data_IF_528193728290
#
_entry.id   IF_528193728290
#
_cell.length_a   1.000
_cell.length_b   1.000
_cell.length_c   1.000
_cell.angle_alpha   90.00
_cell.angle_beta   90.00
_cell.angle_gamma   90.00
#
_symmetry.space_group_name_H-M   'P 1'
#
loop_
_entity.id
_entity.type
_entity.pdbx_description
1 polymer ?
#
# COMPACT_ATOMS: atom_id res chain seq x y z
N UNK A 1 4.19 15.43 -4.64
CA UNK A 1 2.92 16.57 -4.99
C UNK A 1 1.77 15.77 -5.05
N UNK A 2 0.67 16.20 -5.09
CA UNK A 2 -0.68 15.41 -5.32
C UNK A 2 -1.86 16.03 -6.14
N UNK A 3 -2.23 15.81 -6.86
CA UNK A 3 -3.66 16.11 -7.42
C UNK A 3 -4.90 15.65 -6.98
N UNK A 4 -6.22 16.56 -7.19
CA UNK A 4 -7.63 16.06 -7.30
C UNK A 4 -7.81 15.20 -8.68
N UNK A 5 -7.45 15.15 -9.35
CA UNK A 5 -7.86 14.45 -10.55
C UNK A 5 -6.46 13.88 -11.03
N UNK A 6 -6.32 12.68 -10.55
CA UNK A 6 -5.48 11.38 -11.23
C UNK A 6 -6.21 11.14 -12.18
N UNK A 7 -5.90 10.91 -13.61
CA UNK A 7 -6.56 10.19 -14.51
C UNK A 7 -5.17 9.24 -14.64
N UNK A 8 -6.19 8.05 -15.48
CA UNK A 8 -5.20 6.49 -15.04
C UNK A 8 -4.14 6.63 -16.47
N UNK A 9 -3.34 7.22 -15.57
CA UNK A 9 -1.82 7.49 -16.56
C UNK A 9 -1.76 8.34 -17.78
N UNK A 10 -2.89 8.82 -18.44
CA UNK A 10 -3.08 9.03 -19.61
C UNK A 10 -3.81 10.47 -20.02
N UNK A 11 -4.10 11.22 -18.78
CA UNK A 11 -4.69 12.44 -18.84
C UNK A 11 -4.22 13.10 -17.46
N UNK A 12 -3.39 14.27 -17.87
CA UNK A 12 -2.53 15.18 -17.00
C UNK A 12 -3.00 16.54 -17.19
N UNK A 13 -4.74 16.77 -16.63
CA UNK A 13 -5.08 17.87 -16.64
C UNK A 13 -5.94 18.08 -15.27
N UNK A 14 -5.54 18.09 -14.60
CA UNK A 14 -5.62 18.37 -12.74
C UNK A 14 -6.04 20.22 -12.68
N UNK A 15 -7.16 20.44 -11.95
CA UNK A 15 -7.70 21.67 -11.98
C UNK A 15 -6.96 22.42 -10.52
N UNK A 16 -6.19 21.70 -9.66
CA UNK A 16 -5.59 21.93 -9.07
C UNK A 16 -4.48 20.94 -8.41
N UNK A 17 -3.26 21.19 -7.50
CA UNK A 17 -2.52 20.50 -6.97
C UNK A 17 -2.17 21.16 -5.70
N UNK A 18 -1.54 20.01 -4.84
CA UNK A 18 -0.99 20.35 -3.48
C UNK A 18 0.12 19.62 -3.07
N UNK A 19 0.58 20.05 -2.44
CA UNK A 19 2.07 19.65 -2.27
C UNK A 19 2.70 20.41 -0.09
N UNK A 20 3.60 19.78 0.21
CA UNK A 20 4.05 19.61 1.17
C UNK A 20 5.57 19.85 1.78
N UNK A 21 6.56 20.45 2.02
CA UNK A 21 7.21 19.97 2.56
C UNK A 21 7.23 19.77 4.36
N UNK A 22 8.02 18.49 4.41
CA UNK A 22 7.89 17.72 5.61
C UNK A 22 9.31 17.37 6.30
N UNK A 23 9.39 17.86 7.58
CA UNK A 23 10.80 18.36 7.74
C UNK A 23 10.92 16.11 8.64
N UNK A 24 11.95 15.78 7.80
CA UNK A 24 12.95 14.21 7.49
C UNK A 24 12.51 14.04 9.48
N UNK A 25 13.12 14.69 10.23
CA UNK A 25 13.16 13.95 11.70
C UNK A 25 11.97 13.72 12.84
N UNK A 26 11.24 15.43 12.42
CA UNK A 26 10.53 15.47 13.31
C UNK A 26 8.84 14.87 12.63
N UNK A 27 8.77 14.58 11.43
CA UNK A 27 7.55 14.12 10.75
C UNK A 27 6.90 15.19 10.69
N UNK A 28 6.87 16.71 10.69
CA UNK A 28 5.55 17.77 10.58
C UNK A 28 5.79 18.74 9.74
N UNK A 29 4.88 18.55 9.00
CA UNK A 29 4.88 19.96 7.34
C UNK A 29 5.60 21.26 8.27
N UNK A 30 6.19 21.73 7.75
CA UNK A 30 7.25 23.02 7.72
C UNK A 30 6.50 24.00 7.06
N UNK A 31 5.87 23.36 5.54
CA UNK A 31 5.37 24.93 4.62
C UNK A 31 4.49 23.91 4.10
N UNK A 32 3.38 24.57 3.33
CA UNK A 32 2.58 23.60 1.91
C UNK A 32 2.17 24.94 1.25
N UNK A 33 1.04 24.44 0.23
CA UNK A 33 0.65 25.06 -0.76
C UNK A 33 -0.10 24.94 -1.90
N UNK A 34 -0.59 25.30 -2.55
CA UNK A 34 -1.82 24.98 -3.49
C UNK A 34 -1.43 25.46 -4.74
N UNK A 35 -1.63 24.86 -6.08
CA UNK A 35 -1.87 25.33 -7.75
C UNK A 35 -3.51 25.20 -8.25
N UNK A 36 -4.04 26.14 -7.82
CA UNK A 36 -5.33 25.96 -8.90
C UNK A 36 -5.57 26.79 -10.26
N UNK A 37 -5.54 26.38 -11.12
CA UNK A 37 -5.82 26.68 -12.03
C UNK A 37 -6.97 27.35 -12.37
N UNK A 38 -8.35 26.75 -12.06
CA UNK A 38 -9.45 27.26 -11.86
C UNK A 38 -10.20 28.05 -10.57
N UNK A 39 -10.91 29.03 -10.72
CA UNK A 39 -12.18 29.63 -10.07
C UNK A 39 -13.49 29.46 -10.67
N UNK A 40 -14.33 28.92 -10.05
CA UNK A 40 -15.70 28.82 -10.18
C UNK A 40 -16.61 30.16 -10.19
N UNK A 41 -16.11 31.34 -9.38
CA UNK A 41 -16.70 32.75 -9.62
C UNK A 41 -16.06 33.75 -10.54
N UNK A 42 -15.14 33.22 -10.86
CA UNK A 42 -14.07 33.72 -11.86
C UNK A 42 -14.84 33.35 -13.39
N UNK A 43 -15.40 31.66 -13.87
CA UNK A 43 -15.74 31.09 -14.77
C UNK A 43 -16.90 31.65 -15.12
N UNK A 44 -17.55 32.27 -14.05
CA UNK A 44 -19.00 33.37 -14.15
C UNK A 44 -19.05 34.72 -14.68
N UNK A 45 -17.81 35.01 -14.49
CA UNK A 45 -17.71 36.94 -14.70
C UNK A 45 -17.18 37.38 -13.78
N UNK A 46 -17.64 36.53 -12.63
CA UNK A 46 -16.83 37.81 -11.30
C UNK A 46 -15.86 38.44 -11.24
N UNK A 47 -15.24 39.25 -10.58
CA UNK A 47 -13.65 39.98 -10.44
C UNK A 47 -13.33 39.43 -9.64
N UNK A 48 -11.53 38.80 -9.89
CA UNK A 48 -10.93 37.92 -9.10
C UNK A 48 -11.68 39.04 -7.50
N UNK A 49 -11.10 40.20 -7.14
CA UNK A 49 -11.25 41.16 -5.79
C UNK A 49 -12.49 40.96 -5.21
N UNK A 50 -13.91 40.42 -6.21
CA UNK A 50 -14.85 40.65 -5.16
C UNK A 50 -15.52 39.29 -4.55
N UNK A 51 -14.35 38.32 -4.79
CA UNK A 51 -14.34 37.35 -3.79
C UNK A 51 -12.87 36.57 -3.20
N UNK A 52 -12.95 35.40 -2.60
CA UNK A 52 -11.25 34.53 -2.25
C UNK A 52 -10.89 33.92 -3.42
N UNK A 53 -10.80 34.39 -4.72
CA UNK A 53 -9.81 33.86 -5.61
C UNK A 53 -8.63 33.26 -5.42
N UNK A 54 -8.91 31.84 -5.38
CA UNK A 54 -7.63 30.88 -4.66
C UNK A 54 -6.82 30.50 -6.18
N UNK A 55 -7.30 31.22 -7.34
CA UNK A 55 -6.56 30.83 -8.66
C UNK A 55 -5.26 31.40 -8.59
N UNK A 56 -4.36 30.66 -8.41
CA UNK A 56 -2.62 30.74 -8.47
C UNK A 56 -1.62 30.59 -9.51
N UNK A 57 -2.31 29.40 -10.71
CA UNK A 57 -1.75 28.75 -11.68
C UNK A 57 -2.30 29.15 -12.71
N UNK A 58 -1.52 28.85 -13.88
CA UNK A 58 -1.63 29.45 -15.33
C UNK A 58 -1.18 27.82 -16.45
N UNK A 59 -0.53 27.92 -15.93
CA UNK A 59 0.85 26.55 -16.80
C UNK A 59 0.21 25.26 -16.73
N UNK A 60 0.52 24.31 -17.27
CA UNK A 60 0.14 22.67 -17.31
C UNK A 60 -0.33 22.17 -15.90
N UNK A 61 -0.65 21.46 -15.60
CA UNK A 61 -1.04 20.55 -14.33
C UNK A 61 0.15 20.07 -13.81
N UNK A 62 0.78 19.35 -15.22
CA UNK A 62 2.35 18.59 -15.13
C UNK A 62 3.70 19.73 -14.14
N UNK A 63 3.59 20.89 -14.20
CA UNK A 63 4.26 21.70 -14.16
C UNK A 63 4.35 22.31 -12.17
N UNK A 64 2.97 21.87 -11.91
CA UNK A 64 2.53 22.23 -10.61
C UNK A 64 3.23 21.69 -9.55
N UNK A 65 4.34 20.43 -9.87
CA UNK A 65 5.07 19.70 -8.86
C UNK A 65 6.35 20.38 -8.81
N UNK A 66 6.88 20.61 -9.74
CA UNK A 66 8.36 21.35 -10.11
C UNK A 66 8.09 22.75 -9.31
N UNK A 67 7.19 23.52 -9.52
CA UNK A 67 6.79 24.92 -9.58
C UNK A 67 6.42 24.84 -8.10
N UNK A 68 5.54 24.26 -7.35
CA UNK A 68 5.92 24.10 -5.88
C UNK A 68 6.58 24.12 -5.00
N UNK A 69 7.00 22.62 -5.69
CA UNK A 69 8.64 22.56 -4.86
C UNK A 69 9.12 23.90 -4.64
N UNK A 70 9.78 24.22 -5.95
CA UNK A 70 10.39 25.49 -6.01
C UNK A 70 9.93 26.54 -4.74
N UNK A 71 9.07 26.86 -4.72
CA UNK A 71 8.21 28.08 -3.91
C UNK A 71 8.78 27.36 -2.49
N UNK A 72 8.16 26.47 -2.29
CA UNK A 72 8.24 25.81 -0.75
C UNK A 72 9.78 25.91 -0.48
N UNK A 73 10.83 25.05 -0.90
CA UNK A 73 12.12 25.16 -0.85
C UNK A 73 12.87 26.47 -0.68
N UNK A 74 12.68 27.48 -2.25
CA UNK A 74 13.51 28.58 -2.10
C UNK A 74 13.01 30.16 -1.41
N UNK A 75 11.56 29.91 -1.65
CA UNK A 75 10.51 30.89 -1.62
C UNK A 75 9.67 31.04 -0.40
N UNK A 76 9.29 30.02 0.45
CA UNK A 76 8.69 29.77 1.99
C UNK A 76 8.73 31.07 2.72
N UNK A 77 7.81 31.53 3.26
CA UNK A 77 7.91 32.90 4.15
C UNK A 77 8.57 32.24 5.54
N UNK A 78 7.62 30.88 6.03
CA UNK A 78 8.02 30.53 7.14
C UNK A 78 9.12 30.34 7.45
N UNK A 79 10.40 29.58 6.32
CA UNK A 79 11.73 29.52 6.59
C UNK A 79 12.26 30.47 6.41
N UNK A 80 11.98 31.35 5.55
CA UNK A 80 12.51 32.80 5.73
C UNK A 80 12.78 33.80 7.47
N UNK A 81 11.60 33.93 7.63
CA UNK A 81 11.11 34.13 9.14
C UNK A 81 12.45 33.73 10.13
N UNK A 82 12.22 32.22 9.78
CA UNK A 82 12.88 31.90 11.25
C UNK A 82 14.58 31.60 10.34
N UNK A 83 14.86 32.25 9.56
CA UNK A 83 16.34 32.18 9.06
C UNK A 83 16.45 30.62 8.61
N UNK A 84 16.11 29.68 8.21
CA UNK A 84 16.10 27.88 7.86
C UNK A 84 16.26 28.37 6.64
N UNK A 85 17.38 27.39 6.27
CA UNK A 85 17.54 27.32 4.50
C UNK A 85 17.57 26.04 4.25
N UNK A 86 16.56 25.08 3.14
CA UNK A 86 17.07 23.94 3.00
C UNK A 86 17.87 23.44 2.28
N UNK A 87 18.78 22.65 3.00
CA UNK A 87 20.35 21.84 2.05
C UNK A 87 19.86 21.02 1.66
N UNK A 88 18.87 19.70 2.11
CA UNK A 88 18.88 18.45 1.61
C UNK A 88 17.29 18.22 1.35
N UNK A 89 16.80 17.62 -0.29
CA UNK A 89 16.03 17.42 -0.56
C UNK A 89 15.56 16.00 -0.86
N UNK A 90 14.68 15.53 0.01
CA UNK A 90 14.44 14.12 -0.18
C UNK A 90 12.86 14.25 -1.16
N UNK A 91 12.71 13.41 -2.56
CA UNK A 91 12.04 13.04 -3.12
C UNK A 91 12.15 11.83 -3.90
N UNK A 92 11.17 11.71 -5.19
CA UNK A 92 11.10 10.78 -5.67
C UNK A 92 11.92 11.03 -7.10
N UNK A 93 12.95 9.91 -8.20
CA UNK A 93 13.86 10.32 -8.67
C UNK A 93 12.91 11.00 -10.23
N UNK A 94 11.92 12.28 -10.28
CA UNK A 94 11.62 13.21 -11.41
C UNK A 94 12.92 13.93 -11.34
N UNK A 95 13.39 14.46 -12.07
CA UNK A 95 14.01 15.40 -12.53
C UNK A 95 13.94 16.89 -12.69
N UNK A 96 12.71 17.47 -12.75
CA UNK A 96 11.77 18.61 -13.12
C UNK A 96 11.89 19.25 -12.01
N UNK A 97 11.49 18.89 -10.25
CA UNK A 97 11.33 19.48 -9.28
C UNK A 97 13.20 19.86 -8.67
N UNK A 98 13.92 18.89 -8.60
CA UNK A 98 15.08 19.34 -8.20
C UNK A 98 15.59 20.55 -9.22
N UNK A 99 15.44 20.27 -10.37
CA UNK A 99 16.02 21.54 -11.54
C UNK A 99 15.54 22.57 -11.23
N UNK A 100 14.44 22.67 -10.79
CA UNK A 100 13.38 24.13 -10.56
C UNK A 100 13.97 24.78 -9.22
N UNK A 101 14.56 23.48 -7.98
CA UNK A 101 14.93 24.03 -7.09
C UNK A 101 15.76 24.39 -7.17
N UNK A 102 17.07 23.98 -7.54
CA UNK A 102 18.04 24.34 -7.87
C UNK A 102 18.48 25.64 -8.54
N UNK A 103 17.71 25.80 -9.36
CA UNK A 103 17.67 27.27 -10.36
C UNK A 103 17.25 28.85 -9.79
N UNK A 104 16.34 28.04 -8.25
CA UNK A 104 15.69 29.41 -7.65
C UNK A 104 16.66 29.09 -6.15
N UNK A 105 17.57 28.61 -5.85
CA UNK A 105 18.59 28.60 -4.27
C UNK A 105 19.58 29.25 -5.10
N UNK A 106 20.09 30.04 -3.97
CA UNK A 106 21.97 30.76 -3.92
C UNK A 106 22.01 29.44 -3.23
N UNK A 107 22.06 28.61 -2.69
CA UNK A 107 22.67 27.75 -2.34
C UNK A 107 22.80 26.20 -2.89
N UNK A 108 24.18 25.18 -2.39
CA UNK A 108 24.04 23.92 -3.10
C UNK A 108 22.61 23.15 -2.44
N UNK A 109 22.30 22.72 -3.36
CA UNK A 109 20.89 21.87 -2.19
C UNK A 109 20.85 20.23 -3.29
N UNK A 110 21.50 19.52 -1.83
CA UNK A 110 21.30 17.82 -2.13
C UNK A 110 20.41 17.34 -2.20
N UNK A 111 20.16 16.08 -3.28
CA UNK A 111 18.76 15.56 -3.00
C UNK A 111 19.20 13.90 -2.79
N UNK A 112 18.55 13.27 -2.28
CA UNK A 112 18.54 12.43 -1.68
C UNK A 112 17.04 11.56 -2.38
N UNK A 113 17.50 10.01 -2.89
CA UNK A 113 16.62 9.11 -3.61
C UNK A 113 15.76 8.91 -2.16
N UNK A 114 14.14 8.49 -2.57
CA UNK A 114 13.49 7.93 -1.98
C UNK A 114 13.88 6.43 -2.19
N UNK A 115 13.76 5.59 -1.24
CA UNK A 115 14.04 4.06 -1.25
C UNK A 115 13.07 3.09 -2.05
N UNK A 116 12.01 3.69 -1.68
CA UNK A 116 10.65 2.64 -2.46
C UNK A 116 11.07 2.79 -3.63
N UNK A 117 11.11 3.84 -4.18
CA UNK A 117 11.42 4.84 -5.92
C UNK A 117 12.41 3.87 -6.57
N UNK A 118 13.54 4.07 -5.28
CA UNK A 118 14.81 3.83 -6.52
C UNK A 118 14.82 1.95 -6.24
N UNK A 119 13.85 1.28 -5.27
CA UNK A 119 14.07 0.02 -5.64
C UNK A 119 12.95 -0.48 -6.39
N UNK A 120 11.82 0.33 -7.00
CA UNK A 120 11.06 0.16 -7.79
C UNK A 120 11.49 0.58 -9.39
N UNK A 121 12.29 0.98 -9.35
CA UNK A 121 13.59 1.19 -10.52
C UNK A 121 14.56 0.60 -10.81
N UNK A 122 15.08 -0.19 -9.89
CA UNK A 122 15.98 -1.55 -9.87
C UNK A 122 14.86 -2.44 -10.73
N UNK A 123 14.07 -2.51 -9.97
CA UNK A 123 12.86 -3.46 -10.26
C UNK A 123 12.41 -3.67 -11.94
N UNK A 124 12.43 -2.13 -12.25
CA UNK A 124 11.75 -2.09 -13.68
C UNK A 124 13.37 -2.70 -14.63
N UNK A 125 14.29 -1.93 -14.23
CA UNK A 125 15.76 -2.85 -15.19
C UNK A 125 15.81 -3.75 -15.13
N UNK A 126 15.70 -4.52 -14.32
CA UNK A 126 15.74 -6.23 -13.69
C UNK A 126 14.36 -6.79 -14.81
N UNK A 127 13.24 -6.25 -14.85
CA UNK A 127 12.58 -6.64 -15.97
C UNK A 127 12.20 -6.69 -17.53
N UNK A 128 13.24 -5.45 -17.53
CA UNK A 128 13.61 -5.29 -18.93
C UNK A 128 15.33 -5.95 -19.23
N UNK A 129 15.94 -6.48 -18.41
CA UNK A 129 17.10 -7.84 -18.36
C UNK A 129 16.19 -8.84 -18.81
N UNK A 130 15.14 -9.35 -18.01
CA UNK A 130 14.09 -10.75 -18.02
C UNK A 130 13.78 -10.65 -19.48
N UNK A 131 13.35 -9.38 -20.77
CA UNK A 131 12.86 -9.57 -21.74
C UNK A 131 14.36 -10.35 -22.32
N UNK A 132 15.64 -10.00 -22.38
CA UNK A 132 16.64 -10.70 -23.27
C UNK A 132 17.32 -11.97 -22.82
N UNK A 133 17.20 -12.00 -21.25
CA UNK A 133 17.64 -13.28 -20.77
C UNK A 133 16.99 -14.52 -20.14
N UNK A 134 17.03 -15.42 -20.54
CA UNK A 134 15.96 -16.24 -20.05
C UNK A 134 15.86 -16.96 -18.94
N UNK A 135 17.49 -16.90 -18.44
CA UNK A 135 17.57 -17.19 -16.77
C UNK A 135 16.76 -16.23 -15.44
N UNK A 136 16.45 -14.82 -16.06
CA UNK A 136 15.50 -13.76 -15.41
C UNK A 136 14.36 -14.23 -15.06
N UNK A 137 13.47 -15.02 -16.55
CA UNK A 137 12.55 -15.80 -16.29
C UNK A 137 11.78 -16.73 -14.67
N UNK A 138 13.11 -17.07 -14.65
CA UNK A 138 12.46 -17.86 -13.22
C UNK A 138 12.29 -16.81 -11.94
N UNK A 139 10.52 -17.62 -11.49
CA UNK A 139 9.56 -16.77 -10.86
C UNK A 139 10.95 -16.02 -9.18
N UNK A 140 11.55 -16.80 -9.05
CA UNK A 140 12.37 -16.14 -7.88
C UNK A 140 13.38 -15.38 -8.29
N UNK A 141 14.19 -15.23 -9.21
CA UNK A 141 14.80 -14.41 -9.27
C UNK A 141 15.02 -12.57 -8.98
N UNK A 142 14.14 -11.98 -9.83
CA UNK A 142 13.58 -10.88 -9.27
C UNK A 142 13.16 -10.69 -7.75
N UNK A 143 12.64 -11.47 -7.69
CA UNK A 143 12.36 -10.85 -6.21
C UNK A 143 13.55 -11.10 -5.24
N UNK A 144 14.48 -11.67 -5.43
CA UNK A 144 15.41 -12.54 -4.46
C UNK A 144 16.61 -11.40 -4.13
N UNK A 145 16.91 -10.70 -5.74
CA UNK A 145 17.55 -9.46 -6.01
C UNK A 145 17.26 -8.58 -5.18
N UNK A 146 15.88 -7.93 -5.45
CA UNK A 146 14.92 -7.49 -4.91
C UNK A 146 15.34 -7.19 -3.50
N UNK A 147 15.26 -8.27 -2.49
CA UNK A 147 15.48 -8.86 -1.35
C UNK A 147 17.05 -8.86 -0.40
N UNK A 148 18.06 -8.82 -1.60
CA UNK A 148 19.05 -8.73 -1.45
C UNK A 148 19.49 -7.21 -1.51
N UNK A 149 19.20 -6.78 -2.39
CA UNK A 149 19.08 -5.24 -2.20
C UNK A 149 18.43 -4.36 -1.08
N UNK A 150 17.11 -5.12 -0.90
CA UNK A 150 16.88 -4.33 0.05
C UNK A 150 17.55 -4.64 1.69
N UNK A 151 17.89 -5.91 1.72
CA UNK A 151 19.31 -6.02 3.05
C UNK A 151 19.90 -5.12 2.79
N UNK A 152 21.00 -4.72 1.93
CA UNK A 152 22.23 -4.09 1.63
C UNK A 152 21.62 -2.93 2.04
N UNK A 153 20.71 -2.22 1.87
CA UNK A 153 20.11 -0.72 2.23
C UNK A 153 19.89 -0.79 3.35
N UNK A 154 19.40 -1.72 3.93
CA UNK A 154 18.61 -1.63 5.47
C UNK A 154 19.95 -2.01 6.77
N UNK A 155 21.17 -2.27 6.06
CA UNK A 155 21.86 -3.03 6.97
C UNK A 155 23.23 -1.98 6.87
N UNK A 156 23.55 -1.59 6.07
CA UNK A 156 24.36 -0.55 5.73
C UNK A 156 24.07 1.03 6.02
N UNK A 157 22.74 1.41 6.73
CA UNK A 157 22.35 2.80 6.77
C UNK A 157 23.44 3.87 7.31
N UNK A 158 23.73 4.48 6.59
CA UNK A 158 24.36 6.06 7.00
C UNK A 158 25.86 5.40 6.31
N UNK A 159 26.46 4.18 5.93
CA UNK A 159 27.67 4.25 5.67
C UNK A 159 27.81 3.61 4.17
N UNK A 160 28.22 4.97 3.41
CA UNK A 160 28.57 4.94 1.93
C UNK A 160 29.09 3.57 1.11
N UNK A 161 30.14 3.44 1.84
CA UNK A 161 31.60 2.65 1.25
C UNK A 161 30.92 1.05 1.58
N UNK A 162 30.18 0.83 2.93
CA UNK A 162 30.14 -0.67 2.87
C UNK A 162 28.94 -0.52 2.08
N UNK A 163 27.55 0.24 1.78
CA UNK A 163 26.60 -0.53 1.06
C UNK A 163 26.82 -0.28 -0.46
N UNK A 164 28.05 0.32 -0.46
CA UNK A 164 28.67 0.48 -2.24
C UNK A 164 29.17 -1.02 -2.25
N UNK A 165 29.90 -1.19 -1.40
CA UNK A 165 30.65 -2.75 -1.43
C UNK A 165 29.63 -4.22 -1.40
N UNK A 166 28.70 -3.62 -0.57
CA UNK A 166 27.56 -4.66 -0.36
C UNK A 166 26.43 -5.13 -1.99
N UNK A 167 26.51 -3.71 -2.41
CA UNK A 167 25.78 -3.76 -3.41
C UNK A 167 26.75 -4.51 -4.93
N UNK A 168 27.67 -4.03 -4.71
CA UNK A 168 28.79 -4.81 -5.84
C UNK A 168 28.76 -6.17 -5.82
N UNK A 169 28.46 -6.68 -4.12
CA UNK A 169 28.58 -8.22 -4.46
C UNK A 169 27.26 -9.00 -4.63
N UNK A 170 26.45 -8.18 -5.14
CA UNK A 170 25.32 -8.73 -5.34
C UNK A 170 24.83 -9.72 -6.41
N UNK A 171 25.46 -9.27 -7.65
CA UNK A 171 25.41 -10.22 -8.64
C UNK A 171 26.62 -11.51 -7.95
N UNK A 172 27.55 -10.95 -7.74
CA UNK A 172 28.53 -12.47 -7.16
C UNK A 172 27.91 -13.71 -6.96
N UNK A 173 27.08 -13.29 -5.55
CA UNK A 173 26.20 -13.97 -4.30
C UNK A 173 25.22 -14.44 -5.59
N UNK A 174 24.69 -14.21 -6.82
CA UNK A 174 23.40 -15.34 -7.48
C UNK A 174 24.33 -15.85 -8.03
N UNK A 175 25.70 -15.76 -8.34
CA UNK A 175 26.36 -16.63 -8.94
C UNK A 175 27.07 -18.14 -8.51
N UNK A 176 26.85 -17.82 -7.14
CA UNK A 176 27.80 -18.46 -6.10
C UNK A 176 28.91 -18.50 -5.28
N UNK A 177 29.44 -16.84 -6.14
CA UNK A 177 30.84 -16.52 -5.21
C UNK A 177 30.17 -15.73 -4.33
N UNK A 178 30.66 -15.96 -3.01
CA UNK A 178 30.22 -15.59 -1.56
C UNK A 178 31.40 -14.56 -0.87
N UNK A 179 32.82 -14.64 -1.69
CA UNK A 179 33.89 -14.50 -1.15
C UNK A 179 33.58 -12.71 -0.43
N UNK A 180 32.75 -11.77 -0.76
CA UNK A 180 32.75 -10.30 -0.58
C UNK A 180 30.85 -10.34 0.00
N UNK A 181 30.78 -11.32 0.62
CA UNK A 181 28.95 -11.57 0.86
C UNK A 181 29.38 -10.76 2.19
N UNK A 182 28.20 -9.99 2.81
CA UNK A 182 27.81 -9.83 3.88
C UNK A 182 27.05 -10.62 4.64
N UNK A 183 26.96 -9.69 5.92
CA UNK A 183 25.91 -10.80 6.84
C UNK A 183 24.32 -10.60 6.22
N UNK A 184 24.26 -10.43 5.48
CA UNK A 184 22.82 -10.73 4.56
C UNK A 184 23.30 -11.84 3.95
N UNK A 185 24.24 -12.65 3.94
CA UNK A 185 24.18 -13.82 3.25
C UNK A 185 24.55 -14.90 4.23
N UNK A 186 23.21 -15.90 4.25
CA UNK A 186 23.07 -16.65 5.27
C UNK A 186 24.26 -18.07 5.06
N UNK A 187 25.24 -18.07 4.30
CA UNK A 187 26.09 -18.84 3.32
C UNK A 187 27.19 -18.95 5.04
N UNK A 188 27.15 -17.24 5.50
CA UNK A 188 28.24 -16.86 6.30
C UNK A 188 27.63 -17.65 8.07
N UNK A 189 26.55 -17.82 8.16
CA UNK A 189 26.25 -18.24 9.65
C UNK A 189 25.47 -19.78 9.39
N UNK A 190 25.50 -20.61 8.35
CA UNK A 190 25.15 -21.46 7.84
C UNK A 190 25.90 -22.40 6.89
N UNK A 191 27.12 -22.84 7.50
CA UNK A 191 28.19 -23.20 5.86
C UNK A 191 27.28 -24.30 5.21
N UNK A 192 26.30 -25.26 5.61
CA UNK A 192 26.20 -26.07 5.58
C UNK A 192 24.92 -26.49 4.94
N UNK A 193 23.66 -25.60 4.66
CA UNK A 193 23.06 -24.91 3.93
C UNK A 193 23.26 -25.01 2.67
N UNK A 194 22.83 -26.42 1.91
CA UNK A 194 22.33 -26.53 -0.14
C UNK A 194 21.57 -25.20 -0.29
N UNK A 195 20.74 -24.61 0.31
CA UNK A 195 19.65 -23.82 -0.11
C UNK A 195 20.38 -22.43 -0.24
N UNK A 196 21.24 -22.89 -1.68
CA UNK A 196 20.90 -21.45 -2.10
C UNK A 196 19.88 -21.50 -3.64
N UNK A 197 19.00 -20.21 -2.85
CA UNK A 197 17.81 -19.80 -3.46
C UNK A 197 17.70 -19.61 -5.01
N UNK A 198 18.61 -19.15 -5.39
CA UNK A 198 19.09 -18.53 -6.32
C UNK A 198 20.54 -19.18 -6.94
N UNK A 199 20.39 -19.88 -8.10
CA UNK A 199 21.95 -20.16 -8.71
C UNK A 199 21.62 -19.25 -10.25
N UNK A 200 22.05 -18.99 -10.85
CA UNK A 200 22.74 -17.96 -12.30
C UNK A 200 23.95 -18.59 -13.09
N UNK A 201 23.98 -19.07 -14.23
CA UNK A 201 25.25 -19.70 -15.05
C UNK A 201 25.29 -18.55 -15.84
N UNK A 202 24.59 -17.55 -16.45
CA UNK A 202 24.67 -17.00 -18.10
C UNK A 202 25.63 -15.94 -17.71
N UNK A 203 27.14 -15.86 -18.31
CA UNK A 203 27.99 -15.31 -18.23
C UNK A 203 27.41 -13.76 -18.63
N UNK A 204 26.82 -13.87 -19.74
CA UNK A 204 26.47 -12.24 -20.36
C UNK A 204 25.28 -11.90 -18.78
N UNK A 205 24.59 -12.20 -18.66
CA UNK A 205 23.67 -11.81 -17.44
C UNK A 205 24.69 -11.28 -16.33
N UNK A 206 25.61 -12.25 -16.20
CA UNK A 206 26.65 -11.61 -14.70
C UNK A 206 26.88 -10.03 -15.31
N UNK A 207 27.60 -10.14 -16.47
CA UNK A 207 28.18 -8.67 -16.44
C UNK A 207 26.63 -7.62 -17.03
N UNK A 208 25.36 -8.05 -16.98
CA UNK A 208 25.03 -7.00 -16.98
C UNK A 208 24.33 -6.82 -15.70
N UNK A 209 24.02 -7.43 -14.86
CA UNK A 209 23.67 -6.90 -13.53
C UNK A 209 24.77 -6.42 -12.67
N UNK A 210 26.37 -7.02 -13.11
CA UNK A 210 27.16 -6.11 -12.57
C UNK A 210 27.47 -4.50 -13.12
N UNK A 211 26.95 -3.72 -14.19
CA UNK A 211 27.00 -3.18 -14.49
C UNK A 211 25.58 -2.38 -14.00
N UNK A 212 24.16 -3.42 -13.70
CA UNK A 212 23.21 -2.34 -13.25
C UNK A 212 23.98 -2.12 -11.85
N UNK A 213 24.13 -3.23 -10.98
CA UNK A 213 24.46 -3.11 -9.48
C UNK A 213 25.47 -2.04 -8.97
N UNK A 214 26.75 -2.05 -9.93
CA UNK A 214 27.90 -0.86 -9.94
C UNK A 214 27.35 0.27 -10.21
N UNK A 215 26.13 0.82 -11.33
CA UNK A 215 25.15 1.95 -11.50
C UNK A 215 24.53 2.42 -9.73
N UNK A 216 24.24 1.76 -9.28
CA UNK A 216 23.40 1.87 -7.84
C UNK A 216 24.73 2.28 -6.79
N UNK A 217 25.82 1.01 -6.65
CA UNK A 217 26.62 1.45 -5.77
C UNK A 217 27.05 2.35 -5.89
N UNK A 218 28.07 3.24 -6.89
CA UNK A 218 28.12 4.39 -7.66
C UNK A 218 27.59 5.53 -7.09
N UNK A 219 26.50 5.23 -6.70
CA UNK A 219 25.23 6.94 -6.12
C UNK A 219 25.05 6.20 -5.17
N UNK A 220 25.24 5.59 -4.08
CA UNK A 220 25.28 5.04 -2.43
C UNK A 220 25.22 6.13 -1.81
N UNK A 221 25.98 6.87 -2.02
CA UNK A 221 25.61 8.33 -1.30
C UNK A 221 24.35 9.15 -1.42
N UNK A 222 23.49 9.00 -2.25
CA UNK A 222 22.40 9.37 -2.18
C UNK A 222 21.15 8.89 -1.81
N UNK A 223 21.11 7.71 -1.66
CA UNK A 223 20.39 6.53 -0.61
C UNK A 223 20.77 6.07 0.81
N UNK A 224 21.79 6.03 1.06
CA UNK A 224 22.51 5.29 2.25
C UNK A 224 21.99 5.88 3.84
N UNK A 225 21.24 6.93 3.73
CA UNK A 225 20.55 8.00 4.72
C UNK A 225 19.36 6.74 4.69
N UNK A 226 19.08 5.85 3.65
CA UNK A 226 17.15 5.51 3.68
C UNK A 226 16.12 6.15 4.19
N UNK A 227 16.49 6.98 3.01
CA UNK A 227 15.44 8.49 3.18
C UNK A 227 14.02 8.09 2.74
N UNK A 228 12.59 8.38 2.73
CA UNK A 228 11.51 8.10 2.03
C UNK A 228 10.46 9.32 2.34
N UNK A 229 9.74 9.53 1.06
CA UNK A 229 8.60 10.22 0.61
C UNK A 229 7.20 9.68 1.23
N UNK A 230 7.28 8.56 1.88
CA UNK A 230 5.89 8.12 2.46
C UNK A 230 5.27 8.92 4.17
N UNK A 231 6.18 10.12 4.01
CA UNK A 231 5.22 10.86 5.11
C UNK A 231 4.23 11.81 4.67
N UNK A 232 5.02 12.24 3.12
CA UNK A 232 4.64 13.02 1.85
C UNK A 232 2.81 11.96 1.58
N UNK A 233 3.25 10.30 1.08
CA UNK A 233 2.20 9.86 0.90
C UNK A 233 1.14 9.77 1.62
N UNK A 234 1.79 9.83 3.26
CA UNK A 234 0.32 9.37 4.21
C UNK A 234 -0.28 11.05 4.07
N UNK A 235 0.40 11.83 4.40
CA UNK A 235 -0.20 13.33 4.24
C UNK A 235 -1.24 13.80 2.94
N UNK A 236 -0.88 13.04 1.67
CA UNK A 236 -1.72 13.38 0.50
C UNK A 236 -2.22 12.24 0.68
N UNK A 237 -2.48 11.33 1.05
CA UNK A 237 -3.59 10.24 1.50
C UNK A 237 -5.15 11.30 2.14
N UNK A 238 -4.47 11.74 3.66
CA UNK A 238 -5.37 12.61 4.81
C UNK A 238 -5.97 13.89 3.91
N UNK A 239 -5.09 14.54 2.84
CA UNK A 239 -5.77 15.62 2.06
C UNK A 239 -7.12 15.03 0.97
N UNK A 240 -6.27 13.73 0.50
CA UNK A 240 -7.85 13.12 -0.84
C UNK A 240 -8.83 12.39 0.12
N UNK A 241 -8.82 12.12 1.31
CA UNK A 241 -9.85 12.15 2.11
C UNK A 241 -10.81 12.89 2.47
N UNK A 242 -10.45 14.38 2.54
CA UNK A 242 -10.69 15.50 2.57
C UNK A 242 -11.40 16.22 1.50
N UNK A 243 -10.70 15.85 0.55
CA UNK A 243 -11.41 16.11 -0.69
C UNK A 243 -11.33 15.01 -1.70
N UNK A 244 -12.37 14.87 -1.50
CA UNK A 244 -13.20 13.45 -2.13
C UNK A 244 -13.27 13.42 -3.60
N UNK A 245 -12.47 12.44 -4.75
CA UNK A 245 -12.36 12.84 -6.33
C UNK A 245 -14.12 12.87 -6.82
N UNK A 246 -14.94 12.29 -5.90
CA UNK A 246 -15.90 12.82 -6.34
C UNK A 246 -16.93 14.25 -6.32
N UNK A 247 -16.41 14.66 -5.33
CA UNK A 247 -16.90 15.84 -4.93
C UNK A 247 -16.09 16.94 -5.74
N UNK A 248 -16.29 17.83 -6.64
CA UNK A 248 -15.27 18.94 -7.20
C UNK A 248 -15.19 20.20 -6.45
N UNK A 249 -14.15 20.26 -5.72
CA UNK A 249 -13.60 21.52 -4.37
C UNK A 249 -12.55 21.99 -4.88
N UNK A 250 -11.80 21.74 -6.18
CA UNK A 250 -10.69 21.82 -6.64
C UNK A 250 -11.13 23.60 -6.91
N UNK A 251 -12.24 24.23 -7.25
CA UNK A 251 -12.43 25.27 -8.02
C UNK A 251 -13.14 26.30 -7.09
N UNK A 252 -13.08 26.48 -5.24
CA UNK A 252 -13.14 27.28 -4.77
C UNK A 252 -12.33 26.80 -3.87
N UNK A 253 -12.17 28.03 -2.81
CA UNK A 253 -11.37 28.21 -1.72
C UNK A 253 -11.37 26.88 -0.84
N UNK A 254 -12.69 26.15 -0.37
CA UNK A 254 -13.28 24.89 0.09
C UNK A 254 -11.93 24.14 0.25
N UNK A 255 -11.07 23.86 -1.30
CA UNK A 255 -9.80 22.93 -1.47
C UNK A 255 -8.88 23.30 -0.51
N UNK A 256 -8.75 24.76 -0.61
CA UNK A 256 -7.51 25.10 0.59
C UNK A 256 -7.47 24.85 1.89
N UNK A 257 -8.85 25.19 2.11
CA UNK A 257 -9.30 25.07 3.77
C UNK A 257 -8.48 23.82 3.60
N UNK A 258 -9.64 22.64 3.02
CA UNK A 258 -9.39 20.84 3.59
C UNK A 258 -8.15 20.60 3.60
N UNK A 259 -7.06 21.29 2.90
CA UNK A 259 -5.82 21.49 2.83
C UNK A 259 -5.03 21.54 4.11
N UNK A 260 -5.49 22.63 4.46
CA UNK A 260 -5.04 23.85 5.84
C UNK A 260 -5.42 22.56 6.74
N UNK A 261 -6.19 22.69 7.14
CA UNK A 261 -7.28 21.32 8.19
C UNK A 261 -6.41 19.69 8.11
N UNK A 262 -5.94 19.30 6.81
CA UNK A 262 -5.42 18.58 6.70
C UNK A 262 -3.85 18.18 7.50
N UNK A 263 -2.92 19.38 7.17
CA UNK A 263 -2.04 19.97 7.32
C UNK A 263 -2.29 20.33 9.45
N UNK A 264 -3.13 20.85 9.66
CA UNK A 264 -3.03 21.08 11.20
C UNK A 264 -3.04 19.71 11.93
N UNK A 265 -4.02 18.62 11.26
CA UNK A 265 -4.38 17.63 12.06
C UNK A 265 -2.76 16.75 11.82
N UNK A 266 -2.46 16.58 11.02
CA UNK A 266 -0.91 16.40 10.75
C UNK A 266 0.35 16.30 11.61
N UNK A 267 0.15 18.07 11.91
CA UNK A 267 0.96 18.92 12.55
C UNK A 267 0.39 18.33 14.30
N UNK A 268 -0.84 18.85 14.84
CA UNK A 268 -1.30 18.97 15.99
C UNK A 268 -2.57 17.68 16.07
N UNK A 269 -2.88 17.04 15.63
CA UNK A 269 -3.86 16.27 15.99
C UNK A 269 -5.05 16.84 15.29
N UNK A 270 -6.00 16.36 15.81
CA UNK A 270 -7.43 16.55 15.66
C UNK A 270 -7.84 17.45 16.91
N UNK A 271 -7.31 17.87 18.10
CA UNK A 271 -7.05 18.98 19.09
C UNK A 271 -7.01 20.38 18.40
N UNK A 272 -6.63 20.81 17.21
CA UNK A 272 -6.27 21.54 16.68
C UNK A 272 -7.99 22.52 16.44
N UNK A 273 -8.46 21.76 16.46
CA UNK A 273 -9.94 22.58 16.17
C UNK A 273 -10.32 23.23 17.00
N UNK A 274 -10.27 23.19 18.48
CA UNK A 274 -10.58 23.71 19.89
C UNK A 274 -9.61 25.26 19.84
N UNK A 275 -8.27 25.24 19.05
CA UNK A 275 -7.45 26.23 18.88
C UNK A 275 -8.34 27.31 17.78
N UNK A 276 -8.56 26.63 16.74
CA UNK A 276 -9.02 27.62 15.69
C UNK A 276 -10.09 28.15 16.54
N UNK A 277 -11.40 27.46 16.83
CA UNK A 277 -12.78 28.00 17.62
C UNK A 277 -11.97 28.84 18.87
N UNK A 278 -10.93 29.10 19.46
CA UNK A 278 -10.75 30.00 20.61
C UNK A 278 -10.14 31.13 19.91
N UNK A 279 -9.28 30.79 18.60
CA UNK A 279 -8.52 32.08 17.70
C UNK A 279 -9.78 32.96 17.35
N UNK A 280 -11.15 32.09 16.52
CA UNK A 280 -12.17 33.04 15.93
C UNK A 280 -12.97 33.05 16.70
N UNK A 281 -12.70 33.11 18.34
CA UNK A 281 -13.91 33.52 19.63
C UNK A 281 -15.14 32.61 19.71
N UNK A 282 -15.21 31.65 19.04
CA UNK A 282 -16.34 30.70 18.91
C UNK A 282 -15.99 30.10 20.19
N UNK A 283 -17.25 29.88 20.93
CA UNK A 283 -17.15 28.87 22.22
C UNK A 283 -16.87 27.46 21.72
N UNK A 284 -15.88 26.75 22.13
CA UNK A 284 -15.89 24.92 22.38
C UNK A 284 -17.12 24.89 22.35
N UNK A 285 -17.79 23.59 21.92
CA UNK A 285 -18.80 22.62 22.43
C UNK A 285 -17.97 21.71 23.04
N UNK A 286 -18.78 21.29 23.87
CA UNK A 286 -18.46 20.18 24.48
C UNK A 286 -17.91 18.86 23.54
N UNK A 287 -18.72 18.72 23.21
CA UNK A 287 -19.12 17.61 22.14
C UNK A 287 -17.72 17.74 21.35
N UNK A 288 -17.43 18.71 20.44
CA UNK A 288 -16.72 18.77 19.63
C UNK A 288 -15.26 18.43 19.93
N UNK A 289 -14.52 18.63 21.79
CA UNK A 289 -13.54 18.10 22.36
C UNK A 289 -13.73 16.83 22.45
N UNK A 290 -14.73 16.32 22.85
CA UNK A 290 -15.29 15.01 23.07
C UNK A 290 -14.20 14.01 21.64
N UNK A 291 -14.99 14.60 20.57
CA UNK A 291 -14.96 14.03 19.47
C UNK A 291 -13.35 14.09 18.79
N UNK A 292 -12.68 15.33 19.17
CA UNK A 292 -11.57 15.26 18.46
C UNK A 292 -10.26 14.67 19.78
N UNK A 293 -10.79 14.67 20.77
CA UNK A 293 -9.84 13.45 21.51
C UNK A 293 -10.08 12.13 21.42
N UNK A 294 -11.40 11.83 21.06
CA UNK A 294 -11.75 10.33 20.22
C UNK A 294 -10.98 9.65 19.22
N UNK A 295 -10.90 11.10 18.32
CA UNK A 295 -9.97 11.02 17.18
C UNK A 295 -8.80 10.61 17.42
N UNK A 296 -7.88 11.52 17.94
CA UNK A 296 -6.37 11.63 18.28
C UNK A 296 -6.42 10.04 19.02
N UNK A 297 -7.06 9.62 19.77
CA UNK A 297 -6.80 7.96 20.99
C UNK A 297 -7.40 7.44 19.32
N UNK A 298 -7.95 6.90 18.91
CA UNK A 298 -8.05 6.09 17.60
C UNK A 298 -6.80 6.52 16.65
N UNK A 299 -6.24 7.53 16.01
CA UNK A 299 -5.10 7.69 15.51
C UNK A 299 -3.91 7.06 15.74
N UNK A 300 -3.86 7.61 17.56
CA UNK A 300 -2.64 7.04 18.06
C UNK A 300 -2.71 5.30 18.08
N UNK A 301 -3.32 5.02 18.14
CA UNK A 301 -3.52 3.33 18.52
C UNK A 301 -3.35 2.56 17.49
N UNK A 302 -4.16 3.30 16.40
CA UNK A 302 -3.95 2.49 14.89
C UNK A 302 -2.29 2.76 14.53
N UNK A 303 -2.05 3.67 14.40
CA UNK A 303 -0.36 4.39 14.17
C UNK A 303 0.34 3.09 15.06
N UNK A 304 0.51 2.86 16.81
CA UNK A 304 0.86 1.75 17.64
C UNK A 304 1.10 0.41 16.90
N UNK A 305 -0.38 -0.06 16.24
CA UNK A 305 -0.98 -1.06 15.71
C UNK A 305 -0.27 -1.22 14.71
N UNK A 306 0.09 -0.61 13.72
CA UNK A 306 0.49 -0.20 12.23
C UNK A 306 1.98 -1.03 12.38
N UNK A 307 3.00 -0.91 13.72
CA UNK A 307 3.98 -0.80 14.15
C UNK A 307 4.44 -2.15 14.22
N UNK A 308 3.63 -3.13 14.60
CA UNK A 308 3.60 -4.23 15.33
C UNK A 308 4.13 -5.18 14.31
N UNK A 309 4.87 -6.11 14.39
CA UNK A 309 5.44 -7.63 12.98
C UNK A 309 4.46 -8.33 13.04
N UNK A 310 3.39 -8.51 14.21
CA UNK A 310 1.82 -9.44 13.51
C UNK A 310 1.09 -8.71 12.67
N UNK A 311 0.61 -7.34 12.73
CA UNK A 311 0.18 -6.24 12.20
C UNK A 311 0.20 -6.08 11.06
N UNK A 312 2.46 -5.83 10.76
CA UNK A 312 2.75 -6.24 9.42
C UNK A 312 2.76 -7.19 8.15
N UNK A 313 2.62 -8.79 9.16
CA UNK A 313 2.71 -9.84 8.60
C UNK A 313 1.31 -9.96 7.82
N UNK A 314 0.06 -9.97 8.96
CA UNK A 314 -1.15 -9.89 8.44
C UNK A 314 -1.81 -9.22 7.26
N UNK A 315 -1.14 -7.85 7.45
CA UNK A 315 -1.06 -7.05 6.16
C UNK A 315 -0.45 -7.72 4.75
N UNK A 316 0.42 -8.34 5.03
CA UNK A 316 1.33 -8.74 4.16
C UNK A 316 0.54 -10.29 3.43
N UNK A 317 0.23 -11.20 4.33
CA UNK A 317 -0.88 -12.44 4.02
C UNK A 317 -2.23 -12.08 2.91
N UNK A 318 -2.87 -10.89 3.93
CA UNK A 318 -4.03 -10.41 3.48
C UNK A 318 -3.91 -9.71 1.84
N UNK A 319 -3.01 -9.08 1.99
CA UNK A 319 -2.50 -8.98 0.08
C UNK A 319 -2.45 -9.85 -1.03
N UNK A 320 -1.32 -10.77 -0.33
CA UNK A 320 -1.10 -11.93 -1.12
C UNK A 320 -2.84 -12.62 -1.24
N UNK A 321 -3.21 -12.95 -0.58
CA UNK A 321 -5.21 -13.60 -0.96
C UNK A 321 -5.99 -12.81 -1.55
N UNK A 322 -5.46 -11.31 -1.72
CA UNK A 322 -6.52 -10.28 -2.78
C UNK A 322 -6.40 -10.76 -4.02
N UNK A 323 -4.71 -10.42 -3.94
CA UNK A 323 -3.83 -11.00 -5.20
C UNK A 323 -4.41 -11.81 -5.49
N UNK A 324 -4.20 -13.43 -5.05
CA UNK A 324 -4.66 -14.72 -5.51
C UNK A 324 -6.14 -14.65 -6.25
N UNK A 325 -6.75 -14.09 -5.06
CA UNK A 325 -7.98 -14.03 -5.03
C UNK A 325 -8.32 -13.59 -6.61
N UNK A 326 -8.27 -12.14 -7.34
CA UNK A 326 -8.05 -11.11 -7.84
C UNK A 326 -7.79 -12.13 -9.03
N UNK A 327 -6.71 -12.77 -9.34
CA UNK A 327 -6.07 -13.62 -10.48
C UNK A 327 -7.20 -14.88 -10.73
N UNK A 328 -7.77 -15.54 -10.01
CA UNK A 328 -8.36 -16.33 -10.21
C UNK A 328 -9.94 -16.32 -10.96
N UNK A 329 -10.32 -15.00 -10.62
CA UNK A 329 -11.35 -14.41 -10.70
C UNK A 329 -11.37 -13.73 -12.40
N UNK A 330 -10.26 -12.88 -12.27
CA UNK A 330 -10.57 -12.21 -13.55
C UNK A 330 -9.67 -13.46 -14.67
N UNK A 331 -9.39 -15.01 -14.55
CA UNK A 331 -9.15 -15.90 -15.20
C UNK A 331 -10.29 -16.81 -15.31
N UNK A 332 -11.35 -17.08 -14.31
CA UNK A 332 -12.89 -17.82 -14.33
C UNK A 332 -13.85 -16.28 -15.30
N UNK A 333 -13.86 -15.09 -15.36
CA UNK A 333 -14.09 -14.41 -15.91
C UNK A 333 -14.02 -14.30 -17.40
N UNK A 334 -12.89 -14.11 -17.55
CA UNK A 334 -12.04 -14.25 -19.12
C UNK A 334 -12.49 -12.95 -19.68
N UNK A 335 -12.33 -12.52 -20.84
CA UNK A 335 -11.93 -11.06 -21.10
C UNK A 335 -13.31 -10.02 -20.73
N UNK A 336 -13.86 -9.31 -19.82
CA UNK A 336 -14.81 -8.63 -19.38
C UNK A 336 -14.88 -7.30 -19.81
N UNK A 337 -14.02 -6.34 -19.89
CA UNK A 337 -13.85 -5.16 -20.32
C UNK A 337 -12.51 -5.04 -21.59
N UNK A 338 -12.98 -4.83 -22.53
CA UNK A 338 -11.47 -4.50 -23.45
C UNK A 338 -12.06 -3.42 -24.27
N UNK A 339 -11.34 -2.52 -25.39
CA UNK A 339 -12.21 -0.84 -26.24
C UNK A 339 -12.49 -1.98 -27.00
N UNK A 340 -13.85 -1.55 -27.67
CA UNK A 340 -14.40 -1.81 -28.82
C UNK A 340 -14.66 -3.74 -28.82
N UNK A 341 -14.71 -4.25 -27.42
CA UNK A 341 -15.81 -5.65 -26.79
C UNK A 341 -16.80 -5.85 -27.55
N UNK A 342 -17.49 -5.00 -27.78
CA UNK A 342 -19.02 -4.52 -27.92
C UNK A 342 -19.28 -4.08 -29.51
N UNK A 343 -18.15 -4.08 -30.18
CA UNK A 343 -18.33 -3.91 -31.96
C UNK A 343 -17.86 -4.84 -32.76
N UNK A 344 -17.86 -6.39 -31.87
CA UNK A 344 -16.65 -7.36 -32.65
C UNK A 344 -17.66 -8.35 -32.58
N UNK A 345 -19.26 -7.57 -31.78
CA UNK A 345 -19.81 -9.01 -31.46
C UNK A 345 -20.44 -9.18 -32.75
N UNK A 346 -20.87 -9.79 -33.57
CA UNK A 346 -21.51 -10.26 -34.54
C UNK A 346 -23.00 -10.63 -34.21
N UNK A 347 -23.92 -10.03 -34.75
CA UNK A 347 -25.57 -9.73 -34.48
C UNK A 347 -25.86 -11.37 -35.25
N UNK A 348 -24.82 -11.57 -36.26
CA UNK A 348 -25.18 -13.29 -36.66
C UNK A 348 -25.27 -13.79 -35.34
N UNK A 349 -26.34 -14.54 -34.76
CA UNK A 349 -26.61 -15.61 -33.23
C UNK A 349 -26.07 -17.00 -34.31
N UNK A 350 -24.92 -17.31 -34.77
CA UNK A 350 -24.38 -18.50 -35.08
C UNK A 350 -24.84 -19.52 -34.50
N UNK A 351 -26.08 -19.90 -35.07
CA UNK A 351 -26.16 -21.36 -35.04
C UNK A 351 -24.86 -21.86 -35.20
N UNK A 352 -24.39 -23.69 -34.72
CA UNK A 352 -23.18 -24.31 -34.85
C UNK A 352 -21.65 -23.48 -34.93
N UNK A 353 -21.17 -24.61 -34.73
CA UNK A 353 -20.85 -25.64 -33.81
C UNK A 353 -19.82 -25.67 -32.79
N UNK A 354 -20.01 -26.15 -31.56
CA UNK A 354 -18.83 -26.06 -30.57
C UNK A 354 -18.49 -27.39 -30.38
N UNK A 355 -17.37 -27.83 -30.86
CA UNK A 355 -17.01 -28.73 -30.59
C UNK A 355 -16.53 -29.14 -29.50
N UNK A 356 -16.33 -30.49 -28.58
CA UNK A 356 -16.28 -30.41 -27.34
C UNK A 356 -14.68 -29.95 -26.91
N UNK A 357 -14.77 -29.18 -25.80
CA UNK A 357 -14.13 -29.02 -24.54
C UNK A 357 -14.79 -28.60 -23.47
N UNK A 358 -15.66 -29.56 -23.11
CA UNK A 358 -16.66 -29.38 -21.85
C UNK A 358 -15.86 -29.39 -20.21
N UNK A 359 -16.10 -27.62 -20.37
CA UNK A 359 -16.66 -27.28 -18.76
C UNK A 359 -17.91 -27.45 -18.92
N UNK A 360 -18.22 -28.55 -18.23
CA UNK A 360 -20.09 -28.92 -18.01
C UNK A 360 -20.45 -27.56 -17.23
N UNK A 361 -21.38 -26.92 -17.05
CA UNK A 361 -21.89 -25.81 -16.10
C UNK A 361 -23.01 -27.11 -16.15
N UNK A 362 -23.17 -27.45 -14.85
CA UNK A 362 -24.23 -28.35 -14.00
C UNK A 362 -25.68 -27.16 -14.59
N UNK A 363 -26.26 -27.89 -15.49
CA UNK A 363 -28.30 -27.05 -15.43
C UNK A 363 -28.50 -27.19 -13.75
N UNK A 364 -29.66 -26.10 -13.28
CA UNK A 364 -30.30 -26.54 -11.44
C UNK A 364 -30.08 -28.04 -11.59
N UNK A 365 -30.94 -28.41 -12.67
CA UNK A 365 -31.20 -30.06 -12.64
C UNK A 365 -30.61 -31.10 -12.50
N UNK A 366 -29.11 -31.17 -12.41
CA UNK A 366 -27.98 -31.65 -12.65
C UNK A 366 -27.43 -31.47 -10.95
N UNK A 367 -27.81 -30.44 -10.44
CA UNK A 367 -27.43 -30.14 -9.35
C UNK A 367 -27.75 -30.97 -7.78
N UNK A 368 -26.47 -31.78 -7.17
CA UNK A 368 -27.14 -32.53 -6.00
C UNK A 368 -27.56 -31.62 -4.96
N UNK A 369 -28.64 -31.57 -4.33
CA UNK A 369 -28.21 -30.27 -3.19
C UNK A 369 -28.08 -31.23 -1.75
N UNK A 370 -27.70 -30.75 -0.96
CA UNK A 370 -27.53 -31.18 -0.02
C UNK A 370 -27.39 -30.01 1.14
N UNK A 371 -28.06 -30.53 2.39
CA UNK A 371 -28.39 -28.95 3.43
C UNK A 371 -27.96 -29.67 4.59
N UNK A 372 -27.11 -28.32 5.06
CA UNK A 372 -25.67 -28.92 6.34
C UNK A 372 -26.34 -27.79 7.05
N UNK A 373 -26.16 -28.53 8.45
CA UNK A 373 -25.91 -27.32 9.82
C UNK A 373 -25.13 -27.85 10.79
N UNK A 374 -24.91 -26.95 11.78
CA UNK A 374 -23.52 -27.17 12.87
C UNK A 374 -24.32 -26.64 14.32
N UNK A 375 -23.65 -27.65 14.64
CA UNK A 375 -24.44 -27.13 16.38
C UNK A 375 -22.84 -27.13 17.12
N UNK A 376 -22.98 -26.01 17.47
CA UNK A 376 -21.49 -25.60 18.44
C UNK A 376 -21.64 -24.79 19.59
N UNK A 377 -19.97 -24.64 20.35
CA UNK A 377 -20.08 -24.78 21.75
C UNK A 377 -20.15 -23.59 22.17
N UNK A 378 -20.70 -21.78 21.02
CA UNK A 378 -20.79 -21.11 21.66
C UNK A 378 -21.06 -19.55 20.13
N UNK A 379 -21.34 -18.84 19.91
CA UNK A 379 -21.49 -17.99 18.83
C UNK A 379 -20.34 -17.13 18.88
N UNK A 380 -19.19 -17.49 19.32
CA UNK A 380 -17.80 -16.58 18.92
C UNK A 380 -17.32 -17.02 17.61
N UNK A 381 -16.10 -16.76 17.14
CA UNK A 381 -15.49 -17.46 15.75
C UNK A 381 -14.05 -17.88 16.40
N UNK A 382 -13.86 -18.18 18.04
CA UNK A 382 -13.57 -19.32 18.27
C UNK A 382 -14.49 -20.59 19.26
N UNK A 383 -15.40 -20.75 18.77
CA UNK A 383 -16.21 -21.85 19.51
C UNK A 383 -15.81 -22.88 18.56
N UNK A 384 -15.93 -24.41 19.23
CA UNK A 384 -16.08 -25.22 18.63
C UNK A 384 -16.90 -25.42 17.80
N UNK A 385 -16.80 -26.51 16.90
CA UNK A 385 -17.41 -27.34 16.04
C UNK A 385 -17.89 -28.56 16.77
N UNK A 386 -18.95 -29.18 17.41
CA UNK A 386 -19.42 -30.05 18.04
C UNK A 386 -20.03 -31.22 17.19
N UNK A 387 -21.04 -30.86 16.13
CA UNK A 387 -21.90 -31.75 15.45
C UNK A 387 -21.99 -31.38 13.79
N UNK A 388 -21.71 -32.40 13.17
CA UNK A 388 -22.00 -31.89 11.68
C UNK A 388 -22.96 -32.73 11.54
N UNK A 389 -24.33 -31.91 10.38
CA UNK A 389 -25.02 -32.87 9.88
C UNK A 389 -25.54 -32.46 8.78
N UNK A 390 -25.40 -33.46 7.34
CA UNK A 390 -25.46 -32.91 6.09
C UNK A 390 -26.45 -34.35 5.92
N UNK A 391 -27.62 -33.84 4.58
CA UNK A 391 -28.51 -34.58 4.34
C UNK A 391 -28.81 -34.02 3.06
N UNK A 392 -29.13 -34.81 2.36
CA UNK A 392 -29.61 -34.58 0.41
C UNK A 392 -31.09 -35.11 0.67
N UNK A 393 -31.63 -35.68 -0.69
CA UNK A 393 -33.01 -36.54 -0.91
C UNK A 393 -32.75 -37.94 -0.47
N UNK A 394 -32.07 -38.55 -0.08
CA UNK A 394 -31.34 -40.00 -0.09
C UNK A 394 -30.51 -40.53 0.81
N UNK A 395 -29.77 -39.61 1.34
CA UNK A 395 -28.79 -39.78 2.22
C UNK A 395 -28.77 -39.01 3.22
N UNK A 396 -28.35 -39.77 4.83
CA UNK A 396 -28.04 -38.86 5.99
C UNK A 396 -26.56 -38.84 6.46
N UNK A 397 -25.88 -38.05 6.78
CA UNK A 397 -24.49 -38.10 7.56
C UNK A 397 -24.58 -37.30 8.68
N UNK A 398 -24.44 -37.48 10.17
CA UNK A 398 -24.06 -36.79 11.32
C UNK A 398 -23.06 -37.57 11.94
N UNK A 399 -22.22 -36.03 12.88
CA UNK A 399 -20.97 -37.05 13.40
C UNK A 399 -20.72 -35.61 14.31
N UNK A 400 -20.62 -36.47 15.58
CA UNK A 400 -20.00 -35.65 16.73
C UNK A 400 -18.61 -35.51 16.96
N UNK A 401 -18.40 -34.75 17.68
CA UNK A 401 -16.61 -33.60 17.31
C UNK A 401 -15.98 -33.19 18.49
N UNK A 402 -15.08 -34.09 19.03
CA UNK A 402 -14.99 -33.65 20.39
C UNK A 402 -14.37 -31.91 20.80
N UNK A 403 -14.95 -31.94 21.69
CA UNK A 403 -14.84 -30.47 22.29
C UNK A 403 -13.33 -30.10 23.07
N UNK A 404 -12.71 -29.24 23.08
CA UNK A 404 -11.22 -28.72 23.57
C UNK A 404 -11.45 -27.86 24.40
N UNK A 405 -13.00 -27.19 24.50
CA UNK A 405 -13.18 -25.79 25.17
C UNK A 405 -14.64 -26.44 25.80
N UNK A 406 -14.74 -25.81 27.23
CA UNK A 406 -16.67 -25.66 27.28
C UNK A 406 -17.56 -24.75 26.90
N UNK A 407 -18.54 -25.67 26.89
CA UNK A 407 -19.61 -25.41 26.04
C UNK A 407 -20.60 -24.10 26.59
N UNK A 408 -21.03 -23.35 26.09
CA UNK A 408 -21.65 -21.83 27.00
C UNK A 408 -22.90 -22.21 27.47
N UNK A 409 -23.68 -22.32 28.35
CA UNK A 409 -24.93 -22.45 29.00
C UNK A 409 -25.90 -22.06 27.83
N UNK A 410 -25.86 -20.99 27.30
CA UNK A 410 -26.39 -20.66 26.44
C UNK A 410 -26.78 -21.83 25.36
N UNK A 411 -25.64 -22.16 24.45
CA UNK A 411 -25.29 -23.19 23.73
C UNK A 411 -25.70 -24.58 24.25
N UNK A 412 -25.61 -25.15 25.32
CA UNK A 412 -25.91 -26.25 25.70
C UNK A 412 -27.26 -26.08 25.83
N UNK A 413 -28.47 -25.39 26.34
CA UNK A 413 -29.72 -24.98 26.52
C UNK A 413 -30.25 -25.25 25.25
N UNK A 414 -29.92 -24.92 23.75
CA UNK A 414 -30.09 -24.81 22.55
C UNK A 414 -29.90 -26.06 22.14
N UNK A 415 -28.96 -26.73 22.17
CA UNK A 415 -28.47 -28.24 21.29
C UNK A 415 -28.69 -29.55 22.40
N UNK A 416 -28.54 -29.15 23.58
CA UNK A 416 -28.31 -30.14 25.03
C UNK A 416 -27.03 -30.55 24.60
N UNK A 417 -26.09 -30.17 24.08
CA UNK A 417 -24.52 -30.76 23.72
C UNK A 417 -23.78 -29.71 25.57
N UNK A 418 -22.85 -30.91 26.24
CA UNK A 418 -21.89 -30.41 27.17
C UNK A 418 -20.46 -30.99 26.93
N UNK A 419 -19.68 -30.47 27.51
CA UNK A 419 -18.30 -30.74 27.52
C UNK A 419 -18.33 -31.08 28.84
N UNK A 420 -17.87 -32.42 29.49
CA UNK A 420 -17.49 -33.13 30.91
C UNK A 420 -16.50 -33.81 30.63
N UNK A 421 -15.44 -33.15 31.27
CA UNK A 421 -14.20 -33.75 31.65
C UNK A 421 -13.27 -33.62 30.42
N UNK A 422 -14.05 -33.27 29.09
CA UNK A 422 -13.16 -33.31 27.52
C UNK A 422 -13.78 -34.30 26.66
N UNK A 423 -14.44 -34.61 27.37
CA UNK A 423 -16.06 -35.86 26.69
C UNK A 423 -17.35 -34.78 26.31
N UNK A 424 -17.82 -35.37 24.89
CA UNK A 424 -18.94 -34.36 25.01
C UNK A 424 -20.23 -35.68 25.20
N UNK A 425 -21.46 -34.87 25.51
CA UNK A 425 -22.49 -35.50 25.79
C UNK A 425 -24.01 -34.76 25.70
N UNK A 426 -24.36 -35.25 24.70
CA UNK A 426 -26.29 -35.16 24.48
C UNK A 426 -27.62 -35.40 25.31
N UNK A 427 -27.87 -34.50 26.05
CA UNK A 427 -28.69 -34.34 27.08
C UNK A 427 -28.24 -35.73 28.42
N UNK A 428 -27.07 -35.42 28.54
CA UNK A 428 -26.37 -36.13 29.67
C UNK A 428 -25.97 -37.52 29.48
N UNK A 429 -26.56 -38.34 28.22
CA UNK A 429 -25.86 -39.42 27.52
C UNK A 429 -24.46 -38.97 26.90
N UNK A 430 -23.27 -39.70 26.97
CA UNK A 430 -22.04 -39.07 26.31
C UNK A 430 -22.25 -39.88 24.80
N UNK A 431 -22.00 -38.97 23.67
CA UNK A 431 -22.04 -39.42 22.21
C UNK A 431 -20.30 -39.92 21.66
N UNK A 432 -20.63 -40.39 20.96
CA UNK A 432 -19.28 -41.04 20.47
C UNK A 432 -18.66 -39.93 18.91
N UNK A 433 -17.58 -39.03 19.90
CA UNK A 433 -17.15 -38.26 18.90
C UNK A 433 -15.88 -38.24 18.61
N UNK A 434 -15.63 -37.73 17.22
CA UNK A 434 -13.96 -38.36 16.60
C UNK A 434 -13.31 -36.61 16.50
N UNK A 435 -12.00 -36.76 17.06
CA UNK A 435 -11.44 -35.53 16.33
C UNK A 435 -11.69 -34.80 14.89
N UNK A 436 -11.44 -33.52 15.01
CA UNK A 436 -12.25 -32.48 14.11
C UNK A 436 -11.40 -32.71 12.71
N UNK A 437 -10.16 -33.99 12.72
CA UNK A 437 -9.53 -34.09 11.56
C UNK A 437 -9.71 -34.98 10.92
N UNK A 438 -10.64 -36.12 11.56
CA UNK A 438 -10.81 -37.02 10.94
C UNK A 438 -12.30 -37.08 10.84
N UNK A 439 -13.63 -36.33 10.94
CA UNK A 439 -14.86 -35.37 10.90
C UNK A 439 -14.22 -34.90 9.51
#
# INVERSE_FOLDING_TARGET
>A
MRWSKRGTGRSYDSLNGYGAIIGFLSGKILDYGTRNRKCRLCDKGHDPNDHDCRKNFMVSAKAMEADLGAELTNNSQILKETKLNVRVLIDDEDSSTIAAVRRGSSHSILKLADNNHLRKDLVNELYELKKIHSEMSKKEVIPHLQKCFGYAVAQNKGNVNLLAASLRSIPDHVFGDHENCGDWCHRHSEPNSQSQTVLLKDQWLREKLRAVFDKYAGNASKFSSAASSQANESFNNTVAHRNLKKDCHSLSESSDYRVASAVCTKNKGDGYLERVQDILKVSPRKHSALFAAKQDRMRIKRAEMGKLRTSKLRRNILRQQRESLRKVKEKSEGTMYEPNCGLDLDIAVNMEQDDESSASFLSPDQCHFIYFDLETSGLSLSADILQIAAADQDSSFMVYINPSQAVTISASKVTGLENIQGELFHHGKKVDSIPIKKA
#
